data_IF_424175187521
#
_entry.id   IF_424175187521
#
_cell.length_a   1.000
_cell.length_b   1.000
_cell.length_c   1.000
_cell.angle_alpha   90.00
_cell.angle_beta   90.00
_cell.angle_gamma   90.00
#
_symmetry.space_group_name_H-M   'P 1'
#
loop_
_entity.id
_entity.type
_entity.pdbx_description
1 polymer ?
#
# COMPACT_ATOMS: atom_id res chain seq x y z
N UNK A 1 -6.07 14.61 1.41
CA UNK A 1 -5.10 14.85 -0.29
C UNK A 1 -5.97 16.12 -0.71
N UNK A 2 -7.02 16.04 -1.20
CA UNK A 2 -7.75 16.40 -2.16
C UNK A 2 -7.97 18.03 -1.81
N UNK A 3 -8.31 17.99 -0.44
CA UNK A 3 -8.75 19.44 0.45
C UNK A 3 -7.46 20.14 0.36
N UNK A 4 -6.68 19.19 0.49
CA UNK A 4 -5.40 20.12 0.93
C UNK A 4 -4.49 20.58 -0.68
N UNK A 5 -5.05 20.07 -1.41
CA UNK A 5 -5.06 20.36 -2.83
C UNK A 5 -5.43 21.91 -3.47
N UNK A 6 -7.05 21.78 -2.83
CA UNK A 6 -7.68 22.72 -3.72
C UNK A 6 -7.57 24.11 -2.30
N UNK A 7 -6.89 23.76 -1.23
CA UNK A 7 -5.94 24.79 -0.57
C UNK A 7 -4.91 25.37 -1.01
N UNK A 8 -4.22 24.64 -2.25
CA UNK A 8 -2.46 24.73 -2.47
C UNK A 8 -1.62 24.43 -1.98
N UNK A 9 -1.79 23.79 -0.49
CA UNK A 9 -1.39 23.40 0.45
C UNK A 9 -0.15 22.31 0.25
N UNK A 10 -0.93 21.36 -0.75
CA UNK A 10 -0.30 20.03 -1.15
C UNK A 10 0.42 20.37 -2.58
N UNK A 11 0.43 21.71 -3.13
CA UNK A 11 1.16 22.19 -4.30
C UNK A 11 2.43 22.98 -3.93
N UNK A 12 2.37 23.95 -2.96
CA UNK A 12 3.14 25.10 -2.64
C UNK A 12 4.63 25.01 -1.92
N UNK A 13 4.87 23.67 -2.21
CA UNK A 13 6.06 23.11 -1.40
C UNK A 13 6.40 23.33 0.48
N UNK A 14 5.29 24.06 1.10
CA UNK A 14 5.60 24.69 2.06
C UNK A 14 5.13 23.79 3.53
N UNK A 15 4.08 22.75 2.52
CA UNK A 15 3.81 21.41 3.84
C UNK A 15 4.37 20.41 3.24
N UNK A 16 4.83 19.29 4.28
CA UNK A 16 5.08 17.37 4.15
C UNK A 16 3.84 16.81 4.76
N UNK A 17 3.11 16.11 4.04
CA UNK A 17 2.01 15.69 4.76
C UNK A 17 2.82 13.93 4.68
N UNK A 18 2.34 13.41 6.26
CA UNK A 18 2.61 12.47 6.90
C UNK A 18 1.64 10.96 7.01
N UNK A 19 1.71 10.31 6.61
CA UNK A 19 0.56 9.16 6.70
C UNK A 19 1.34 7.90 7.61
N UNK A 20 0.73 7.33 8.56
CA UNK A 20 1.26 6.17 9.38
C UNK A 20 -0.15 5.06 8.42
N UNK A 21 0.89 3.64 7.63
CA UNK A 21 0.46 3.04 7.28
C UNK A 21 1.23 1.59 7.90
N UNK A 22 0.96 1.28 8.83
CA UNK A 22 1.45 -0.37 9.36
C UNK A 22 0.35 -1.01 8.89
N UNK A 23 -0.36 -1.20 8.32
CA UNK A 23 -1.18 -2.43 7.44
C UNK A 23 -0.28 -3.84 6.66
N UNK A 24 -0.69 -4.72 7.21
CA UNK A 24 -0.16 -5.85 5.85
C UNK A 24 -0.47 -6.04 4.46
N UNK A 25 -1.50 -5.09 3.82
CA UNK A 25 -2.11 -5.70 3.09
C UNK A 25 -2.54 -4.47 2.13
N UNK A 26 -2.33 -3.43 2.52
CA UNK A 26 -3.11 -2.45 1.59
C UNK A 26 -2.35 -0.87 0.74
N UNK A 27 -0.90 -1.37 0.43
CA UNK A 27 -0.23 -0.50 -0.51
C UNK A 27 -0.62 -0.76 -1.54
N UNK A 28 -1.78 -0.57 -2.46
CA UNK A 28 -2.01 -0.19 -3.15
C UNK A 28 -1.05 0.95 -4.04
N UNK A 29 -0.08 0.16 -5.52
CA UNK A 29 0.98 0.81 -6.09
C UNK A 29 0.75 2.46 -6.53
N UNK A 30 -1.11 2.35 -6.17
CA UNK A 30 -1.50 3.97 -7.02
C UNK A 30 -2.45 4.35 -5.74
N UNK A 31 -2.01 4.70 -4.94
CA UNK A 31 -2.95 4.89 -3.56
C UNK A 31 -3.75 6.23 -3.75
N UNK A 32 -3.49 6.83 -4.70
CA UNK A 32 -4.52 7.96 -5.08
C UNK A 32 -5.45 7.59 -5.74
N UNK A 33 -5.45 6.04 -5.93
CA UNK A 33 -6.64 5.77 -7.01
C UNK A 33 -7.75 5.01 -6.45
N UNK A 34 -8.64 5.42 -6.70
CA UNK A 34 -9.94 4.94 -5.84
C UNK A 34 -10.94 4.07 -6.77
N UNK A 35 -11.53 2.69 -6.61
CA UNK A 35 -11.15 1.75 -7.60
C UNK A 35 -13.08 1.77 -7.99
N UNK A 36 -13.46 2.72 -7.68
CA UNK A 36 -15.10 2.78 -8.27
C UNK A 36 -14.96 4.21 -8.55
N UNK A 37 -13.63 4.99 -9.24
CA UNK A 37 -13.89 6.14 -9.54
C UNK A 37 -12.58 6.19 -10.99
N UNK A 38 -12.69 5.44 -11.78
CA UNK A 38 -11.23 5.03 -12.56
C UNK A 38 -10.84 6.23 -12.95
N UNK A 39 -11.85 7.10 -13.65
CA UNK A 39 -11.15 8.15 -14.78
C UNK A 39 -11.83 9.54 -14.30
N UNK A 40 -11.96 9.46 -12.89
CA UNK A 40 -12.14 11.12 -11.95
C UNK A 40 -11.31 12.09 -12.09
N UNK A 41 -11.17 13.11 -13.20
CA UNK A 41 -10.55 14.21 -12.89
C UNK A 41 -10.07 14.86 -11.44
N UNK A 42 -10.48 13.70 -10.24
CA UNK A 42 -10.39 13.68 -8.79
C UNK A 42 -9.15 12.47 -8.78
N UNK A 43 -8.74 11.62 -9.42
CA UNK A 43 -7.71 10.62 -9.15
C UNK A 43 -6.13 11.84 -10.04
N UNK A 44 -6.64 12.45 -10.56
CA UNK A 44 -5.69 12.97 -11.35
C UNK A 44 -4.87 14.43 -9.93
N UNK A 45 -6.23 15.04 -9.55
CA UNK A 45 -5.81 15.58 -8.70
C UNK A 45 -5.10 15.14 -7.45
N UNK A 46 -5.55 13.67 -7.20
CA UNK A 46 -5.41 13.21 -5.83
C UNK A 46 -3.76 12.58 -6.49
N UNK A 47 -3.40 12.35 -7.64
CA UNK A 47 -2.20 11.92 -7.87
C UNK A 47 -0.77 13.13 -7.78
N UNK A 48 -1.17 14.01 -8.05
CA UNK A 48 -0.65 15.66 -7.79
C UNK A 48 -0.07 16.12 -6.86
N UNK A 49 -1.57 15.70 -5.44
CA UNK A 49 -1.76 16.07 -4.39
C UNK A 49 -0.52 14.96 -3.60
N UNK A 50 -0.63 13.60 -3.83
CA UNK A 50 -0.23 12.57 -3.52
C UNK A 50 1.49 12.68 -3.38
N UNK A 51 1.76 14.29 -4.24
CA UNK A 51 3.59 14.09 -4.48
C UNK A 51 4.11 15.01 -3.12
N UNK A 52 2.95 15.76 -2.19
CA UNK A 52 3.75 16.22 -1.12
C UNK A 52 3.53 14.74 0.26
N UNK A 53 2.82 13.89 -0.10
CA UNK A 53 1.89 12.55 1.04
C UNK A 53 3.64 11.51 1.07
N UNK A 54 4.28 11.74 2.29
CA UNK A 54 4.95 10.74 2.54
C UNK A 54 4.41 9.47 3.22
N UNK A 55 4.53 7.99 3.11
CA UNK A 55 3.53 7.10 3.72
C UNK A 55 4.89 6.38 4.49
N UNK A 56 4.75 6.25 6.30
CA UNK A 56 5.51 6.02 7.05
C UNK A 56 4.55 4.41 7.32
N UNK A 57 5.75 3.36 7.18
CA UNK A 57 4.99 2.03 6.93
C UNK A 57 6.43 0.90 7.40
N UNK A 58 5.89 -0.30 8.11
CA UNK A 58 6.77 -1.41 8.24
C UNK A 58 7.93 -1.71 7.40
N UNK A 59 8.93 -1.93 7.44
CA UNK A 59 10.23 -2.14 6.68
C UNK A 59 9.99 -3.38 6.36
N UNK A 60 10.19 -3.90 5.09
CA UNK A 60 10.60 -5.20 4.39
C UNK A 60 11.94 -5.48 4.29
N UNK A 61 12.38 -6.50 4.54
CA UNK A 61 13.58 -7.12 4.27
C UNK A 61 13.67 -7.27 3.01
N UNK A 62 14.66 -6.90 2.13
CA UNK A 62 15.08 -6.76 0.79
C UNK A 62 16.10 -8.81 0.90
N UNK A 63 16.21 -9.31 1.92
CA UNK A 63 17.02 -9.88 2.42
C UNK A 63 16.26 -11.75 1.55
N UNK A 64 17.46 -12.44 1.23
CA UNK A 64 17.05 -13.39 0.48
C UNK A 64 16.33 -14.31 1.80
N UNK A 65 16.32 -14.36 2.80
CA UNK A 65 16.37 -15.29 3.83
C UNK A 65 14.86 -14.69 4.21
N UNK A 66 14.44 -13.55 4.05
CA UNK A 66 13.40 -13.11 4.54
C UNK A 66 11.96 -13.53 3.50
N UNK A 67 12.53 -13.43 2.05
CA UNK A 67 11.45 -14.25 1.21
C UNK A 67 11.22 -15.53 1.35
N UNK A 68 12.32 -16.50 1.44
CA UNK A 68 12.11 -18.01 1.34
C UNK A 68 11.50 -18.29 3.22
N UNK A 69 11.43 -17.51 3.76
CA UNK A 69 10.48 -17.47 4.89
C UNK A 69 9.33 -17.04 4.79
N UNK A 70 8.91 -16.23 4.19
CA UNK A 70 7.58 -16.10 3.69
C UNK A 70 6.97 -16.96 2.42
N UNK A 71 7.55 -17.28 1.75
CA UNK A 71 7.34 -18.26 0.61
C UNK A 71 7.15 -19.80 1.49
N UNK A 72 7.58 -20.14 2.56
CA UNK A 72 7.63 -21.20 3.38
C UNK A 72 6.28 -21.27 4.40
N UNK A 73 6.34 -19.76 4.71
CA UNK A 73 4.94 -19.66 5.75
C UNK A 73 3.44 -19.90 4.71
N UNK A 74 3.53 -19.23 3.34
CA UNK A 74 2.67 -19.57 2.30
C UNK A 74 2.30 -21.05 1.86
N UNK A 75 3.43 -21.70 1.67
CA UNK A 75 3.17 -23.11 1.67
C UNK A 75 3.01 -24.26 2.85
N UNK A 76 3.20 -23.40 4.06
CA UNK A 76 2.25 -23.99 5.32
C UNK A 76 0.97 -24.02 5.37
N UNK A 77 0.94 -22.61 5.14
CA UNK A 77 -0.53 -21.90 5.38
C UNK A 77 -1.68 -22.76 4.44
N UNK A 78 -1.00 -23.44 3.28
CA UNK A 78 -2.11 -24.08 2.22
C UNK A 78 -1.87 -25.76 2.62
N UNK A 79 -0.60 -26.01 2.46
CA UNK A 79 -0.76 -27.95 2.85
C UNK A 79 -0.98 -28.28 3.85
N UNK A 80 -0.85 -27.59 5.36
CA UNK A 80 -1.13 -28.02 6.46
C UNK A 80 -2.55 -27.34 7.11
N UNK A 81 -3.03 -25.82 6.61
CA UNK A 81 -4.50 -25.56 7.18
C UNK A 81 -5.25 -25.24 6.03
N UNK A 82 -5.11 -25.63 4.88
CA UNK A 82 -5.88 -25.79 3.40
C UNK A 82 -6.39 -24.38 3.65
N UNK A 83 -5.62 -23.38 4.06
CA UNK A 83 -5.65 -21.98 4.29
C UNK A 83 -6.86 -20.96 2.90
N UNK A 84 -7.00 -21.30 1.81
CA UNK A 84 -7.25 -21.11 0.49
C UNK A 84 -8.88 -21.46 0.43
N UNK A 85 -8.67 -22.79 1.03
CA UNK A 85 -10.10 -23.71 1.16
C UNK A 85 -10.89 -22.88 1.88
N UNK A 86 -10.19 -22.48 3.34
CA UNK A 86 -11.37 -22.29 4.69
C UNK A 86 -11.27 -20.74 4.29
N UNK A 87 -10.62 -20.04 3.56
CA UNK A 87 -10.98 -18.61 3.52
C UNK A 87 -11.26 -18.00 2.11
N UNK A 88 -11.38 -19.04 1.40
CA UNK A 88 -11.74 -18.18 -0.40
C UNK A 88 -10.53 -17.34 -0.68
N UNK A 89 -9.79 -16.99 -0.45
CA UNK A 89 -8.25 -16.51 -0.40
C UNK A 89 -6.82 -17.21 -0.94
N UNK A 90 -6.33 -16.94 -1.83
CA UNK A 90 -4.92 -17.13 -1.33
C UNK A 90 -4.07 -16.25 -0.45
N UNK A 91 -3.34 -17.28 0.55
CA UNK A 91 -2.39 -16.37 1.34
C UNK A 91 -1.37 -15.78 0.74
N UNK A 92 -1.39 -14.63 1.51
CA UNK A 92 -0.36 -13.39 1.13
C UNK A 92 0.22 -12.89 2.13
N UNK A 93 1.27 -13.12 2.19
CA UNK A 93 2.57 -12.54 2.90
C UNK A 93 2.06 -10.92 3.01
N UNK A 94 3.00 -10.27 3.88
CA UNK A 94 2.94 -8.56 3.86
C UNK A 94 3.26 -8.17 2.73
N UNK A 95 2.56 -7.40 1.74
CA UNK A 95 3.14 -6.70 1.05
C UNK A 95 3.48 -5.40 1.00
N UNK A 96 4.89 -4.91 1.57
CA UNK A 96 5.63 -3.51 1.90
C UNK A 96 6.17 -3.33 0.76
N UNK A 97 6.07 -2.80 0.27
CA UNK A 97 7.27 -1.73 -1.06
C UNK A 97 8.11 -1.20 -0.33
N UNK A 98 9.47 -0.93 -0.31
CA UNK A 98 10.50 -0.39 -0.14
C UNK A 98 10.22 0.90 -1.38
N UNK A 99 10.31 2.19 -0.84
CA UNK A 99 10.45 3.23 -1.44
C UNK A 99 11.82 3.92 -1.27
#
# INVERSE_FOLDING_TARGET
MLSAHDLGMATSGEYVFINIDVSTGSHAEKPWIRANDTNSPENEKAKVAYKALKTISLRRSDLEEYKNFESRVKERAENKYSYSAKTGKEYEGNKFKVF
#
